data_IF_814318263780
#
_entry.id   IF_814318263780
#
_cell.length_a   1.000
_cell.length_b   1.000
_cell.length_c   1.000
_cell.angle_alpha   90.00
_cell.angle_beta   90.00
_cell.angle_gamma   90.00
#
_symmetry.space_group_name_H-M   'P 1'
#
loop_
_entity.id
_entity.type
_entity.pdbx_description
1 polymer ?
#
# COMPACT_ATOMS: atom_id res chain seq x y z
N UNK A 1 21.03 -2.59 15.48
CA UNK A 1 20.34 -2.44 14.27
C UNK A 1 21.17 -1.30 13.49
N UNK A 2 21.50 -1.01 12.11
CA UNK A 2 21.97 0.19 11.61
C UNK A 2 20.95 1.06 11.19
N UNK A 3 20.82 2.62 11.56
CA UNK A 3 19.17 2.69 10.35
C UNK A 3 19.44 2.73 9.16
N UNK A 4 20.44 2.77 8.09
CA UNK A 4 20.65 2.60 6.90
C UNK A 4 19.78 0.73 6.72
N UNK A 5 19.72 -0.53 7.59
CA UNK A 5 19.45 -1.86 7.54
C UNK A 5 17.39 -1.83 7.75
N UNK A 6 17.34 -0.46 9.21
CA UNK A 6 16.01 -0.12 9.21
C UNK A 6 15.14 0.65 7.87
N UNK A 7 15.87 1.63 7.15
CA UNK A 7 15.33 2.42 6.04
C UNK A 7 15.40 1.07 4.97
N UNK A 8 15.97 0.68 4.50
CA UNK A 8 15.42 -0.38 3.95
C UNK A 8 14.73 -1.53 3.82
N UNK A 9 14.59 -1.79 4.66
CA UNK A 9 13.25 -2.66 5.39
C UNK A 9 12.03 -1.91 5.26
N UNK A 10 11.88 -1.14 5.62
CA UNK A 10 10.77 0.16 5.37
C UNK A 10 10.35 0.37 4.17
N UNK A 11 11.32 0.76 3.46
CA UNK A 11 11.10 0.90 1.57
C UNK A 11 10.72 -0.20 1.26
N UNK A 12 10.90 -1.70 1.70
CA UNK A 12 10.55 -2.51 1.25
C UNK A 12 9.21 -3.12 2.05
N UNK A 13 8.88 -2.61 2.93
CA UNK A 13 7.18 -2.80 3.56
C UNK A 13 6.49 -2.16 2.55
N UNK A 14 6.72 -0.59 2.24
CA UNK A 14 6.09 0.39 1.95
C UNK A 14 5.92 -0.12 0.29
N UNK A 15 7.18 -1.41 -0.36
CA UNK A 15 6.54 -1.88 -1.53
C UNK A 15 5.82 -2.83 -2.04
N UNK A 16 5.63 -3.41 -0.87
CA UNK A 16 5.08 -4.44 -0.60
C UNK A 16 3.81 -4.15 -0.73
N UNK A 17 3.31 -3.03 0.19
CA UNK A 17 1.97 -2.59 0.76
C UNK A 17 1.75 -2.10 -0.75
N UNK A 18 2.02 -0.92 -1.31
CA UNK A 18 1.99 -0.81 -2.73
C UNK A 18 1.29 -1.56 -3.84
N UNK A 19 2.05 -2.84 -3.69
CA UNK A 19 1.73 -3.83 -4.70
C UNK A 19 0.32 -4.28 -3.96
N UNK A 20 0.24 -5.46 -3.24
CA UNK A 20 -0.47 -5.53 -2.37
C UNK A 20 -2.47 -4.42 -2.74
N UNK A 21 -2.00 -3.36 -2.43
CA UNK A 21 -3.36 -2.30 -3.02
C UNK A 21 -3.70 -2.33 -4.08
N UNK A 22 -2.43 -2.39 -5.03
CA UNK A 22 -3.07 -2.72 -6.50
C UNK A 22 -3.88 -3.68 -6.54
N UNK A 23 -3.44 -4.60 -6.17
CA UNK A 23 -4.12 -6.42 -6.87
C UNK A 23 -5.21 -6.33 -5.85
N UNK A 24 -5.32 -5.05 -4.53
CA UNK A 24 -7.13 -5.51 -4.15
C UNK A 24 -7.88 -4.65 -4.73
N UNK A 25 -6.85 -3.45 -5.53
CA UNK A 25 -7.95 -2.28 -5.94
C UNK A 25 -8.67 -2.95 -7.52
N UNK A 26 -7.66 -3.95 -7.95
CA UNK A 26 -7.97 -4.80 -9.41
C UNK A 26 -8.86 -6.00 -9.28
N UNK A 27 -8.58 -6.44 -8.07
CA UNK A 27 -9.62 -7.72 -7.14
C UNK A 27 -11.10 -7.04 -7.42
N UNK A 28 -11.37 -5.76 -6.36
CA UNK A 28 -12.11 -5.44 -6.36
C UNK A 28 -13.53 -5.76 -6.84
N UNK A 29 -14.84 -6.11 -6.19
CA UNK A 29 -15.78 -6.73 -6.76
C UNK A 29 -16.44 -5.35 -7.57
N UNK A 30 -16.34 -4.51 -6.91
CA UNK A 30 -17.45 -3.44 -7.04
C UNK A 30 -16.79 -2.35 -7.05
N UNK A 31 -17.13 -1.03 -7.61
CA UNK A 31 -16.11 -0.13 -7.65
C UNK A 31 -16.45 0.72 -6.35
N UNK A 32 -17.26 0.59 -5.74
CA UNK A 32 -17.51 1.24 -4.13
C UNK A 32 -16.78 0.76 -3.48
N UNK A 33 -16.31 -0.79 -3.53
CA UNK A 33 -14.98 -1.06 -2.77
C UNK A 33 -13.42 -1.40 -3.31
N UNK A 34 -13.62 -0.52 -4.20
CA UNK A 34 -12.38 -0.01 -4.95
C UNK A 34 -11.54 1.19 -4.34
N UNK A 35 -13.26 2.12 -4.23
CA UNK A 35 -12.91 3.33 -3.58
C UNK A 35 -12.49 3.54 -2.31
N UNK A 36 -13.24 2.36 -1.59
CA UNK A 36 -12.76 2.28 0.16
C UNK A 36 -11.53 2.02 0.30
N UNK A 37 -10.63 0.86 -0.52
CA UNK A 37 -9.71 0.19 -1.31
C UNK A 37 -8.38 1.95 -0.95
N UNK A 38 -8.56 2.49 -2.31
CA UNK A 38 -7.89 3.94 -2.28
C UNK A 38 -8.27 4.88 -1.06
N UNK A 39 -9.61 5.01 -0.60
CA UNK A 39 -9.35 6.02 0.84
C UNK A 39 -8.31 5.43 1.59
N UNK A 40 -8.44 4.22 1.90
CA UNK A 40 -7.83 3.44 3.19
C UNK A 40 -6.18 3.30 2.72
N UNK A 41 -5.64 2.89 1.64
CA UNK A 41 -4.32 3.21 1.08
C UNK A 41 -4.29 4.92 1.28
N UNK A 42 -4.72 6.10 0.91
CA UNK A 42 -4.17 7.24 1.38
C UNK A 42 -4.23 7.69 2.20
N UNK A 43 -5.12 7.38 3.58
CA UNK A 43 -5.14 7.60 4.61
C UNK A 43 -3.67 6.91 5.31
N UNK A 44 -2.98 6.07 4.85
CA UNK A 44 -1.75 5.11 5.28
C UNK A 44 -0.60 5.66 4.45
N UNK A 45 -0.89 6.65 3.52
CA UNK A 45 0.22 7.07 3.09
C UNK A 45 0.96 6.53 1.94
N UNK A 46 -0.03 5.45 1.76
CA UNK A 46 0.40 4.36 0.64
C UNK A 46 0.76 5.16 -0.98
N UNK A 47 -0.79 5.41 -1.35
CA UNK A 47 -0.92 6.58 -2.52
C UNK A 47 -0.53 7.85 -1.79
N UNK A 48 0.46 8.04 -2.53
CA UNK A 48 0.92 9.22 -2.80
C UNK A 48 1.28 9.82 -4.34
#
# INVERSE_FOLDING_TARGET
MSRITNAIRNNREISRNRREIGRAIERAATPAMRDEIILMAQRQGYTR
#
